data_IF_098001087210
#
_entry.id   IF_098001087210
#
_cell.length_a   1.000
_cell.length_b   1.000
_cell.length_c   1.000
_cell.angle_alpha   90.00
_cell.angle_beta   90.00
_cell.angle_gamma   90.00
#
_symmetry.space_group_name_H-M   'P 1'
#
loop_
_entity.id
_entity.type
_entity.pdbx_description
1 polymer ?
#
# COMPACT_ATOMS: atom_id res chain seq x y z
N UNK A 1 28.30 0.50 27.28
CA UNK A 1 29.28 0.16 26.42
C UNK A 1 29.18 0.68 24.75
N UNK A 2 29.60 2.17 24.52
CA UNK A 2 29.05 2.27 23.59
C UNK A 2 29.48 1.51 21.99
N UNK A 3 29.00 0.60 21.33
CA UNK A 3 29.18 0.18 20.18
C UNK A 3 29.96 1.22 19.35
N UNK A 4 31.40 1.47 19.05
CA UNK A 4 32.14 2.00 17.95
C UNK A 4 31.60 2.15 16.40
N UNK A 5 30.11 2.55 16.14
CA UNK A 5 29.60 2.67 14.71
C UNK A 5 30.72 3.86 13.96
N UNK A 6 31.15 3.45 13.03
CA UNK A 6 31.82 4.30 12.11
C UNK A 6 30.43 4.97 10.88
N UNK A 7 29.70 5.86 12.08
CA UNK A 7 28.96 6.60 10.92
C UNK A 7 29.62 7.92 10.25
N UNK A 8 29.03 7.98 8.89
CA UNK A 8 29.23 9.49 8.68
C UNK A 8 28.39 10.47 9.06
N UNK A 9 29.23 11.44 9.34
CA UNK A 9 29.03 12.65 9.54
C UNK A 9 28.14 13.49 8.60
N UNK A 10 28.23 13.17 7.44
CA UNK A 10 27.11 13.36 6.43
C UNK A 10 25.79 12.73 6.26
N UNK A 11 25.57 11.96 7.03
CA UNK A 11 24.46 11.01 7.34
C UNK A 11 23.40 11.76 8.08
N UNK A 12 22.07 12.67 7.48
CA UNK A 12 21.16 13.05 8.57
C UNK A 12 20.39 12.26 9.63
N UNK A 13 20.11 12.09 10.71
CA UNK A 13 19.62 11.19 11.50
C UNK A 13 18.10 10.78 10.81
N UNK A 14 17.58 9.74 10.87
CA UNK A 14 16.40 9.20 10.49
C UNK A 14 15.41 9.33 10.90
N UNK A 15 15.34 9.23 12.48
CA UNK A 15 14.43 9.68 13.24
C UNK A 15 14.52 11.10 13.30
N UNK A 16 13.33 11.85 14.19
CA UNK A 16 13.49 13.32 14.21
C UNK A 16 12.98 13.15 15.62
N UNK A 17 13.36 13.79 16.79
CA UNK A 17 13.57 13.41 18.22
C UNK A 17 13.45 12.33 18.45
N UNK A 18 14.57 12.72 19.95
CA UNK A 18 15.41 11.59 20.54
C UNK A 18 14.34 10.61 21.34
N UNK A 19 13.98 10.16 20.33
CA UNK A 19 12.80 8.79 20.88
C UNK A 19 13.22 7.41 21.25
N UNK A 20 12.83 7.21 22.24
CA UNK A 20 13.54 5.98 22.78
C UNK A 20 12.35 4.61 22.47
N UNK A 21 12.56 3.57 22.91
CA UNK A 21 11.74 2.43 22.21
C UNK A 21 10.53 1.95 22.76
N UNK A 22 9.99 2.73 24.54
CA UNK A 22 9.05 3.12 24.55
C UNK A 22 7.88 3.97 23.67
N UNK A 23 8.33 4.98 23.54
CA UNK A 23 7.70 5.83 23.09
C UNK A 23 7.44 6.01 21.09
N UNK A 24 8.26 4.96 20.61
CA UNK A 24 8.27 3.96 19.35
C UNK A 24 7.00 3.24 19.42
N UNK A 25 7.36 2.42 20.05
CA UNK A 25 5.97 1.13 20.71
C UNK A 25 4.57 2.16 20.74
N UNK A 26 4.45 3.33 21.86
CA UNK A 26 3.77 4.21 21.89
C UNK A 26 2.82 4.56 20.72
N UNK A 27 3.23 5.39 20.15
CA UNK A 27 3.36 6.02 19.08
C UNK A 27 2.17 5.01 18.05
N UNK A 28 2.91 3.79 17.73
CA UNK A 28 2.62 2.93 16.57
C UNK A 28 1.28 2.36 17.13
N UNK A 29 1.48 2.05 18.50
CA UNK A 29 0.02 1.45 19.03
C UNK A 29 -1.09 2.08 18.94
N UNK A 30 -0.63 3.31 19.38
CA UNK A 30 -1.85 4.40 20.10
C UNK A 30 -2.75 4.38 18.78
N UNK A 31 -2.64 4.95 17.48
CA UNK A 31 -3.83 4.82 16.37
C UNK A 31 -4.75 3.20 16.14
N UNK A 32 -4.15 1.87 16.53
CA UNK A 32 -4.65 0.59 16.54
C UNK A 32 -5.40 0.45 18.37
N UNK A 33 -5.25 0.96 19.15
CA UNK A 33 -6.27 0.92 20.30
C UNK A 33 -7.13 2.29 20.14
N UNK A 34 -6.79 3.37 19.98
CA UNK A 34 -7.46 4.18 19.64
C UNK A 34 -9.00 3.82 18.76
N UNK A 35 -9.94 4.62 19.10
CA UNK A 35 -11.53 4.46 18.58
C UNK A 35 -10.93 4.67 16.76
N UNK A 36 -12.08 4.26 16.21
CA UNK A 36 -12.05 4.44 14.44
C UNK A 36 -12.61 6.29 15.00
N UNK A 37 -11.74 7.11 13.77
CA UNK A 37 -12.50 8.45 14.03
C UNK A 37 -13.51 8.75 12.77
N UNK A 38 -14.22 9.91 12.62
CA UNK A 38 -15.40 10.08 11.95
C UNK A 38 -14.74 10.00 10.40
N UNK A 39 -13.16 10.51 10.30
CA UNK A 39 -12.98 10.27 8.57
C UNK A 39 -12.78 9.11 8.41
N UNK A 40 -12.26 8.05 8.98
CA UNK A 40 -12.08 6.91 8.58
C UNK A 40 -13.00 6.22 8.72
N UNK A 41 -14.35 6.25 9.10
CA UNK A 41 -15.55 5.76 9.19
C UNK A 41 -16.10 6.43 7.47
N UNK A 42 -15.94 7.57 7.39
CA UNK A 42 -16.05 7.72 5.95
C UNK A 42 -15.71 7.62 5.13
N UNK A 43 -14.18 7.12 4.85
CA UNK A 43 -13.96 7.16 3.93
C UNK A 43 -13.72 5.10 4.52
N UNK A 44 -13.86 4.26 4.87
CA UNK A 44 -14.51 3.07 5.07
C UNK A 44 -15.83 2.97 4.38
N UNK A 45 -16.59 3.91 4.53
CA UNK A 45 -18.12 3.64 3.65
C UNK A 45 -18.49 3.56 2.49
N UNK A 46 -17.34 4.44 1.88
CA UNK A 46 -16.92 5.18 0.65
C UNK A 46 -16.54 3.54 -0.34
N UNK A 47 -15.64 3.28 0.56
CA UNK A 47 -14.83 1.81 -0.09
C UNK A 47 -15.46 0.70 -0.21
N UNK A 48 -16.32 0.56 0.96
CA UNK A 48 -17.68 -0.59 0.88
C UNK A 48 -18.76 -0.01 -0.31
N UNK A 49 -19.21 0.86 -0.65
CA UNK A 49 -19.97 1.61 -1.54
C UNK A 49 -19.36 1.08 -2.67
N UNK A 50 -18.30 1.52 -3.19
CA UNK A 50 -17.48 1.14 -3.97
C UNK A 50 -17.02 0.06 -4.80
N UNK A 51 -16.86 -1.14 -3.24
CA UNK A 51 -16.59 -2.48 -3.70
C UNK A 51 -17.77 -3.46 -4.01
N UNK A 52 -19.47 -2.69 -3.04
CA UNK A 52 -20.19 -3.55 -3.81
C UNK A 52 -20.61 -3.30 -5.45
N UNK A 53 -20.39 -1.88 -5.62
CA UNK A 53 -20.41 -1.69 -7.05
C UNK A 53 -19.41 -2.83 -8.36
N UNK A 54 -18.63 -2.69 -7.75
CA UNK A 54 -17.68 -3.49 -8.38
C UNK A 54 -18.30 -5.05 -8.37
N UNK A 55 -18.89 -5.40 -7.05
CA UNK A 55 -19.09 -6.77 -6.79
C UNK A 55 -20.74 -6.70 -8.03
N UNK A 56 -21.30 -5.77 -8.15
CA UNK A 56 -22.44 -6.11 -8.94
C UNK A 56 -22.43 -6.18 -10.17
N UNK A 57 -21.40 -5.19 -11.07
CA UNK A 57 -20.56 -4.74 -12.31
C UNK A 57 -20.02 -6.54 -12.95
N UNK A 58 -19.46 -6.86 -11.64
CA UNK A 58 -18.49 -8.89 -12.36
C UNK A 58 -20.02 -9.60 -12.38
N UNK A 59 -20.72 -9.28 -11.16
CA UNK A 59 -22.04 -10.36 -11.51
C UNK A 59 -22.50 -10.25 -12.38
N UNK A 60 -23.16 -8.84 -12.98
CA UNK A 60 -23.83 -8.69 -14.18
C UNK A 60 -23.30 -9.07 -15.50
N UNK A 61 -21.46 -8.79 -15.75
CA UNK A 61 -21.03 -9.63 -16.90
C UNK A 61 -20.72 -10.70 -16.55
N UNK A 62 -20.70 -11.47 -15.61
CA UNK A 62 -20.41 -12.48 -15.70
C UNK A 62 -22.28 -13.85 -16.59
N UNK A 63 -23.13 -13.03 -16.01
CA UNK A 63 -24.66 -13.40 -16.25
C UNK A 63 -24.46 -12.86 -17.69
N UNK A 64 -24.45 -12.41 -18.43
CA UNK A 64 -24.57 -11.56 -19.57
C UNK A 64 -23.61 -11.60 -20.59
N UNK A 65 -22.35 -11.92 -20.01
CA UNK A 65 -21.30 -12.22 -20.84
C UNK A 65 -20.81 -10.74 -20.84
N UNK A 66 -19.36 -10.94 -21.47
CA UNK A 66 -18.32 -9.68 -21.59
C UNK A 66 -18.95 -8.76 -23.16
N UNK A 67 -19.64 -9.14 -23.62
CA UNK A 67 -20.50 -8.30 -24.94
C UNK A 67 -20.55 -7.35 -24.81
N UNK A 68 -21.47 -6.81 -23.02
CA UNK A 68 -21.93 -5.55 -22.81
C UNK A 68 -20.56 -4.35 -22.05
N UNK A 69 -19.65 -4.94 -22.27
CA UNK A 69 -18.12 -4.40 -22.16
C UNK A 69 -17.89 -3.27 -23.63
N UNK A 70 -19.03 -3.83 -24.61
CA UNK A 70 -18.62 -2.72 -26.38
C UNK A 70 -16.77 -3.05 -26.69
N UNK A 71 -16.60 -4.50 -26.64
CA UNK A 71 -15.48 -4.66 -27.46
C UNK A 71 -15.66 -5.02 -28.18
N UNK A 72 -14.76 -4.88 -29.39
CA UNK A 72 -14.78 -4.72 -30.81
C UNK A 72 -14.41 -6.75 -31.25
N UNK A 73 -14.84 -7.33 -32.50
CA UNK A 73 -14.04 -8.26 -32.40
C UNK A 73 -12.48 -8.32 -32.86
N UNK A 74 -12.07 -7.11 -33.75
CA UNK A 74 -10.98 -6.66 -33.72
C UNK A 74 -9.94 -6.65 -32.36
N UNK A 75 -10.49 -6.00 -31.37
CA UNK A 75 -9.70 -5.78 -30.51
C UNK A 75 -10.75 -5.78 -28.85
N UNK A 76 -10.01 -7.26 -29.08
CA UNK A 76 -10.67 -7.77 -27.76
C UNK A 76 -10.12 -7.68 -26.36
N UNK A 77 -9.17 -6.39 -25.97
CA UNK A 77 -8.84 -5.92 -24.68
C UNK A 77 -9.56 -4.65 -24.63
N UNK A 78 -9.33 -3.99 -23.65
CA UNK A 78 -9.54 -2.56 -23.58
C UNK A 78 -9.21 -2.74 -22.04
N UNK A 79 -10.47 -2.30 -20.94
CA UNK A 79 -10.07 -1.63 -19.86
C UNK A 79 -9.95 -2.82 -19.18
N UNK A 80 -9.91 -3.99 -19.42
CA UNK A 80 -9.66 -5.10 -18.74
C UNK A 80 -8.14 -5.28 -17.99
N UNK A 81 -7.65 -5.44 -19.34
CA UNK A 81 -6.19 -5.43 -19.53
C UNK A 81 -5.23 -4.48 -18.82
N UNK A 82 -6.07 -3.39 -19.29
CA UNK A 82 -5.20 -1.67 -19.05
C UNK A 82 -5.02 -1.85 -17.71
N UNK A 83 -6.51 -1.98 -16.87
CA UNK A 83 -6.70 -1.77 -15.29
C UNK A 83 -5.80 -3.15 -14.46
N UNK A 84 -5.85 -4.19 -15.33
CA UNK A 84 -4.92 -5.07 -15.01
C UNK A 84 -3.30 -4.67 -14.96
N UNK A 85 -3.07 -4.42 -16.10
CA UNK A 85 -1.12 -4.17 -15.75
C UNK A 85 -0.99 -2.81 -14.74
N UNK A 86 -2.20 -2.27 -14.84
CA UNK A 86 -1.94 -0.89 -14.19
C UNK A 86 -2.03 -0.76 -12.64
N UNK A 87 -2.82 -2.20 -11.97
CA UNK A 87 -2.77 -2.54 -10.63
C UNK A 87 -1.54 -3.44 -10.74
N UNK A 88 -1.37 -4.23 -11.71
CA UNK A 88 0.01 -5.17 -10.89
C UNK A 88 1.52 -4.07 -10.86
N UNK A 89 1.31 -3.15 -11.60
CA UNK A 89 2.29 -2.26 -11.46
C UNK A 89 2.69 -1.54 -10.24
N UNK A 90 1.49 -1.21 -9.61
CA UNK A 90 1.33 -0.76 -8.31
C UNK A 90 1.59 -1.55 -6.88
N UNK A 91 1.47 -2.57 -7.46
CA UNK A 91 2.26 -3.91 -6.42
C UNK A 91 3.88 -4.47 -6.38
N UNK A 92 4.59 -3.79 -7.96
CA UNK A 92 5.77 -4.09 -7.83
C UNK A 92 6.31 -3.05 -6.86
N UNK A 93 5.90 -1.80 -7.13
CA UNK A 93 6.37 -0.95 -5.59
C UNK A 93 6.43 -1.26 -4.90
N UNK A 94 5.62 -1.57 -4.31
CA UNK A 94 5.86 -2.40 -2.68
C UNK A 94 6.85 -3.45 -2.46
N UNK A 95 6.86 -4.39 -3.28
CA UNK A 95 7.58 -5.22 -3.21
C UNK A 95 9.18 -4.78 -3.40
N UNK A 96 9.76 -4.39 -4.33
CA UNK A 96 10.94 -3.12 -4.46
C UNK A 96 11.17 -2.59 -3.16
N UNK A 97 10.66 -1.78 -2.11
CA UNK A 97 10.58 -1.46 -1.14
C UNK A 97 11.28 -2.34 -0.12
N UNK A 98 9.92 -3.37 -0.16
CA UNK A 98 10.64 -4.82 1.28
C UNK A 98 11.48 -5.38 0.84
N UNK A 99 12.11 -5.66 -0.54
CA UNK A 99 13.03 -7.00 -0.63
C UNK A 99 14.41 -6.20 -1.19
N UNK A 100 14.17 -5.07 -2.36
CA UNK A 100 15.44 -4.33 -3.11
C UNK A 100 16.23 -3.56 -2.13
N UNK A 101 15.49 -2.74 -1.94
CA UNK A 101 15.77 -1.94 -0.50
C UNK A 101 16.54 -2.51 0.71
N UNK A 102 16.29 -3.65 0.78
CA UNK A 102 16.70 -4.88 1.88
C UNK A 102 17.82 -5.15 1.48
N UNK A 103 17.82 -5.59 0.45
CA UNK A 103 19.22 -6.10 -0.16
C UNK A 103 20.25 -5.48 -0.03
N UNK A 104 19.85 -4.02 -0.76
CA UNK A 104 20.84 -2.75 -0.72
C UNK A 104 21.34 -1.77 0.92
N UNK A 105 21.06 -2.95 1.72
CA UNK A 105 21.12 -2.65 3.25
C UNK A 105 20.34 -0.82 3.53
N UNK A 106 19.35 -0.66 2.78
CA UNK A 106 18.81 0.75 3.18
C UNK A 106 18.17 0.60 4.12
N UNK A 107 18.34 1.55 5.41
CA UNK A 107 18.19 1.67 6.77
C UNK A 107 16.82 2.72 6.55
N UNK A 108 16.34 3.42 5.77
CA UNK A 108 15.06 4.73 5.70
C UNK A 108 13.83 3.44 5.44
N UNK A 109 14.20 2.04 4.77
CA UNK A 109 12.76 1.68 4.24
C UNK A 109 11.92 1.39 5.68
N UNK A 110 12.76 1.40 6.80
CA UNK A 110 12.12 0.64 8.03
C UNK A 110 11.21 1.38 8.59
N UNK A 111 10.82 2.85 8.40
CA UNK A 111 9.75 4.14 8.44
C UNK A 111 8.62 3.26 7.42
N UNK A 112 8.51 2.84 6.36
CA UNK A 112 7.62 2.47 5.00
C UNK A 112 7.30 1.40 4.83
N UNK A 113 8.18 0.79 5.24
CA UNK A 113 8.53 -1.03 4.74
C UNK A 113 7.26 -2.24 4.79
N UNK A 114 6.17 -1.66 6.12
CA UNK A 114 4.81 -2.24 6.44
C UNK A 114 3.86 -1.89 5.63
N UNK A 115 3.50 -0.27 5.36
CA UNK A 115 2.51 0.13 4.49
C UNK A 115 3.01 -0.22 3.10
N UNK A 116 4.13 -0.42 2.26
CA UNK A 116 4.59 -0.74 1.37
C UNK A 116 4.15 -1.94 0.91
N UNK A 117 4.48 -3.18 2.07
CA UNK A 117 3.93 -4.22 1.81
C UNK A 117 2.12 -4.67 2.02
N UNK A 118 1.64 -3.52 2.78
CA UNK A 118 0.47 -3.83 2.75
C UNK A 118 -0.33 -3.21 1.19
N UNK A 119 0.61 -2.56 0.51
CA UNK A 119 0.02 -1.93 -1.15
C UNK A 119 0.19 -3.03 -1.82
N UNK A 120 1.27 -4.35 -1.72
CA UNK A 120 1.29 -5.19 -2.71
C UNK A 120 -0.01 -6.59 -2.25
#
# INVERSE_FOLDING_TARGET
MALLRYESQVRPPLVQGDKDYHQVTEDICRPVEAKPSRLWWIGFIISVALLLFGVVSVTVEVIYGTGQWNLNKTIGWGWDITNFVWWVGIGHAGTLISAILLLFRQGWRTGVNRAAEAMT
#
